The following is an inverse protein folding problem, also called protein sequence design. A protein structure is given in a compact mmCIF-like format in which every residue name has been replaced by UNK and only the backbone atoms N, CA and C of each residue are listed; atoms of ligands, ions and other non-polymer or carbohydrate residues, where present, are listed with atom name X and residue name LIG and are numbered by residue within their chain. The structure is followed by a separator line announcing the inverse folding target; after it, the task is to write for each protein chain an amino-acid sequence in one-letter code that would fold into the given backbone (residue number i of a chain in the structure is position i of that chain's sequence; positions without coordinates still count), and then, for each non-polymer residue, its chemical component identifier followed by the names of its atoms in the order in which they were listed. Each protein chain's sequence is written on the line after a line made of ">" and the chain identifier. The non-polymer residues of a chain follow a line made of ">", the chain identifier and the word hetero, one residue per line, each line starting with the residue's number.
data_IF_032341637460
#
_entry.id   IF_032341637460
#
_cell.length_a   1.000
_cell.length_b   1.000
_cell.length_c   1.000
_cell.angle_alpha   90.00
_cell.angle_beta   90.00
_cell.angle_gamma   90.00
#
_symmetry.space_group_name_H-M   'P 1'
#
loop_
_entity.id
_entity.type
_entity.pdbx_description
1 polymer ?
#
# COMPACT_ATOMS: atom_id res chain seq x y z
N UNK A 1 -13.63 10.38 9.94
CA UNK A 1 -15.07 10.00 10.46
C UNK A 1 -14.83 8.60 10.22
N UNK A 2 -14.71 7.41 11.28
CA UNK A 2 -14.09 6.20 10.99
C UNK A 2 -15.11 5.34 10.99
N UNK A 3 -15.46 4.32 9.88
CA UNK A 3 -16.54 3.67 10.06
C UNK A 3 -16.18 1.97 10.24
N UNK A 4 -16.48 1.24 11.43
CA UNK A 4 -15.78 -0.38 11.62
C UNK A 4 -16.73 -0.92 12.23
N UNK A 5 -16.71 -2.72 11.90
CA UNK A 5 -16.84 -3.45 12.79
C UNK A 5 -15.83 -3.65 13.70
N UNK A 6 -16.83 -4.09 15.02
CA UNK A 6 -15.89 -4.06 16.31
C UNK A 6 -15.37 -5.43 16.75
N UNK A 7 -15.14 -6.11 16.15
CA UNK A 7 -14.80 -7.71 16.15
C UNK A 7 -13.06 -7.43 15.60
N UNK A 8 -12.57 -6.71 15.28
CA UNK A 8 -11.68 -5.98 15.25
C UNK A 8 -10.96 -5.86 16.67
N UNK A 9 -9.87 -6.36 17.18
CA UNK A 9 -8.99 -5.48 18.39
C UNK A 9 -9.42 -4.47 19.30
N UNK A 10 -8.10 -4.07 19.65
CA UNK A 10 -8.24 -2.65 20.40
C UNK A 10 -7.55 -2.02 19.28
N UNK A 11 -6.83 -2.24 18.23
CA UNK A 11 -6.59 -1.16 16.76
C UNK A 11 -7.56 -0.66 16.47
N UNK A 12 -8.39 -0.84 16.56
CA UNK A 12 -9.71 -0.32 16.06
C UNK A 12 -9.74 1.48 16.39
N UNK A 13 -9.17 1.70 17.91
CA UNK A 13 -8.68 3.05 18.46
C UNK A 13 -7.25 3.22 18.44
N UNK A 14 -6.35 2.78 17.44
CA UNK A 14 -5.10 3.15 17.28
C UNK A 14 -5.07 4.04 16.05
N UNK A 15 -5.99 3.78 15.18
CA UNK A 15 -5.93 4.81 13.99
C UNK A 15 -6.22 6.32 14.64
N UNK A 16 -7.44 6.52 14.63
CA UNK A 16 -7.36 7.75 15.26
C UNK A 16 -6.57 8.38 16.48
N UNK A 17 -5.43 7.94 16.86
CA UNK A 17 -4.08 8.53 17.62
C UNK A 17 -3.45 8.75 16.37
N UNK A 18 -2.94 8.06 15.78
CA UNK A 18 -1.66 8.16 14.51
C UNK A 18 -2.30 9.84 14.00
N UNK A 19 -3.20 10.20 13.29
CA UNK A 19 -4.08 11.46 12.90
C UNK A 19 -3.60 12.94 14.03
N UNK A 20 -3.82 12.73 15.73
CA UNK A 20 -3.40 13.57 16.22
C UNK A 20 -2.08 13.96 16.93
N UNK A 21 -1.11 12.76 15.91
CA UNK A 21 0.15 13.17 15.83
C UNK A 21 0.65 14.38 14.68
N UNK A 22 -0.16 14.06 14.03
CA UNK A 22 0.23 15.38 12.67
C UNK A 22 -1.13 16.22 12.14
N UNK A 23 -1.53 15.94 13.08
CA UNK A 23 -2.90 17.10 12.48
C UNK A 23 -4.23 17.39 13.61
N UNK A 24 -4.50 18.48 13.72
CA UNK A 24 -5.71 19.19 14.53
C UNK A 24 -6.68 18.47 13.75
N UNK A 25 -7.35 17.31 14.42
CA UNK A 25 -8.71 17.04 13.50
C UNK A 25 -9.85 16.30 14.66
N UNK A 26 -11.20 16.46 14.61
CA UNK A 26 -12.15 16.01 15.12
C UNK A 26 -12.83 14.41 14.55
N UNK A 27 -11.74 13.43 15.14
CA UNK A 27 -12.24 12.12 14.50
C UNK A 27 -13.03 11.23 15.47
N UNK A 28 -14.69 11.34 14.89
CA UNK A 28 -15.84 10.24 15.41
C UNK A 28 -15.52 8.97 14.50
N UNK A 29 -15.62 8.12 15.69
CA UNK A 29 -16.11 6.83 15.39
C UNK A 29 -17.13 6.41 15.27
N UNK A 30 -17.88 5.54 14.34
CA UNK A 30 -19.13 5.56 14.16
C UNK A 30 -19.20 4.23 14.53
N UNK A 31 -19.55 3.28 15.64
CA UNK A 31 -19.70 2.26 16.55
C UNK A 31 -21.45 2.23 15.60
N UNK A 32 -21.35 0.62 14.84
CA UNK A 32 -22.79 -0.04 14.27
C UNK A 32 -22.67 -1.67 14.50
N UNK A 33 -22.10 -1.91 15.66
CA UNK A 33 -21.95 -3.46 16.01
C UNK A 33 -23.04 -3.75 16.14
N UNK A 34 -24.36 -3.39 16.52
CA UNK A 34 -25.52 -4.86 16.89
C UNK A 34 -25.89 -4.82 15.18
N UNK A 35 -26.11 -3.52 14.26
CA UNK A 35 -26.31 -3.79 13.22
C UNK A 35 -25.63 -4.65 12.22
N UNK A 36 -24.51 -4.82 12.84
CA UNK A 36 -23.34 -5.63 11.78
C UNK A 36 -23.34 -7.10 12.08
N UNK A 37 -23.65 -7.40 13.60
CA UNK A 37 -23.85 -8.83 14.02
C UNK A 37 -24.74 -9.38 14.01
N UNK A 38 -25.01 -10.05 12.54
CA UNK A 38 -26.41 -10.62 12.06
C UNK A 38 -25.70 -11.67 11.13
N UNK A 39 -26.64 -11.98 10.37
CA UNK A 39 -26.48 -12.87 9.52
C UNK A 39 -25.22 -12.17 8.31
N UNK A 40 -24.70 -12.40 7.46
CA UNK A 40 -24.20 -11.85 6.33
C UNK A 40 -25.29 -11.30 5.24
N UNK A 41 -26.23 -12.00 5.25
CA UNK A 41 -27.68 -11.39 4.17
C UNK A 41 -28.30 -10.33 5.00
N UNK A 42 -28.21 -10.01 6.09
CA UNK A 42 -29.05 -9.17 7.00
C UNK A 42 -27.83 -8.25 7.09
N UNK A 43 -26.70 -8.05 7.31
CA UNK A 43 -25.54 -6.96 7.36
C UNK A 43 -25.53 -6.13 6.21
N UNK A 44 -25.35 -5.98 5.21
CA UNK A 44 -25.61 -5.17 3.91
C UNK A 44 -26.94 -4.57 4.42
N UNK A 45 -28.09 -5.54 4.14
CA UNK A 45 -29.23 -4.41 4.75
C UNK A 45 -28.82 -3.15 5.59
N UNK A 46 -28.25 -3.70 6.24
CA UNK A 46 -28.57 -2.31 7.36
C UNK A 46 -27.57 -1.28 7.08
N UNK A 47 -27.08 -1.39 6.14
CA UNK A 47 -25.63 -0.26 5.82
C UNK A 47 -26.50 0.50 5.72
N UNK A 48 -27.80 0.61 4.68
CA UNK A 48 -28.84 1.89 3.92
C UNK A 48 -29.25 2.57 5.30
N UNK A 49 -28.98 1.72 6.50
CA UNK A 49 -29.82 2.56 7.35
C UNK A 49 -28.91 3.24 8.17
N UNK A 50 -27.44 2.78 8.59
CA UNK A 50 -26.24 3.43 9.03
C UNK A 50 -25.65 4.72 8.27
N UNK A 51 -25.68 4.11 6.81
CA UNK A 51 -25.52 5.55 6.15
C UNK A 51 -26.32 6.40 6.36
N UNK A 52 -27.35 6.32 5.85
CA UNK A 52 -28.65 8.05 6.17
C UNK A 52 -28.81 8.04 7.44
N UNK A 53 -28.42 7.47 8.97
CA UNK A 53 -27.83 8.13 10.07
C UNK A 53 -26.81 9.23 9.77
N UNK A 54 -26.09 8.60 9.45
CA UNK A 54 -24.45 9.01 9.35
C UNK A 54 -24.64 10.33 8.15
N UNK A 55 -25.27 10.52 7.17
CA UNK A 55 -25.58 12.06 6.27
C UNK A 55 -26.49 12.65 6.84
N UNK A 56 -27.54 12.35 7.54
CA UNK A 56 -28.22 12.88 8.72
C UNK A 56 -27.75 13.94 9.66
N UNK A 57 -26.25 13.09 10.29
CA UNK A 57 -25.39 13.43 11.71
C UNK A 57 -24.64 14.83 10.22
N UNK A 58 -24.11 14.30 8.95
CA UNK A 58 -23.24 15.26 8.25
C UNK A 58 -24.31 16.70 8.22
N UNK A 59 -25.56 16.60 7.67
CA UNK A 59 -26.37 17.38 7.72
C UNK A 59 -26.53 18.55 8.44
N UNK A 60 -26.60 18.05 9.68
CA UNK A 60 -26.78 18.75 10.71
C UNK A 60 -25.43 19.75 11.24
N UNK A 61 -24.39 18.86 10.78
CA UNK A 61 -23.23 19.84 11.19
C UNK A 61 -22.52 20.80 10.09
N UNK A 62 -23.15 20.53 9.30
CA UNK A 62 -22.95 21.61 7.77
C UNK A 62 -23.23 22.50 8.08
N UNK A 63 -25.05 23.20 8.69
CA UNK A 63 -25.83 23.59 9.02
C UNK A 63 -25.51 24.42 10.53
N UNK A 64 -25.33 24.07 11.61
CA UNK A 64 -24.41 24.66 12.14
C UNK A 64 -23.29 24.94 12.49
N UNK A 65 -22.19 24.18 11.97
CA UNK A 65 -20.79 24.76 12.04
C UNK A 65 -20.05 25.28 10.74
N UNK A 66 -20.32 25.53 9.59
CA UNK A 66 -19.60 25.06 8.63
C UNK A 66 -18.62 24.80 8.63
N UNK A 67 -18.69 23.43 8.57
CA UNK A 67 -17.01 22.72 8.32
C UNK A 67 -17.27 21.83 6.96
N UNK A 68 -16.33 21.94 6.32
CA UNK A 68 -15.61 21.76 5.31
C UNK A 68 -14.59 21.85 5.25
N UNK A 69 -13.88 20.84 4.39
CA UNK A 69 -14.64 19.18 4.19
C UNK A 69 -14.75 18.22 5.24
N UNK A 70 -15.58 17.28 4.92
CA UNK A 70 -15.84 16.12 5.89
C UNK A 70 -14.83 14.72 4.47
N UNK A 71 -14.22 14.22 5.81
CA UNK A 71 -13.47 12.66 5.62
C UNK A 71 -13.97 11.46 6.44
N UNK A 72 -14.89 10.92 5.11
CA UNK A 72 -15.48 9.81 5.68
C UNK A 72 -14.04 8.41 5.08
N UNK A 73 -14.20 7.09 6.46
CA UNK A 73 -12.88 6.17 5.65
C UNK A 73 -13.66 5.10 6.31
N UNK A 74 -14.10 4.11 5.55
CA UNK A 74 -14.69 2.62 5.77
C UNK A 74 -14.14 1.42 5.53
N UNK A 75 -14.14 0.47 6.43
CA UNK A 75 -13.45 -0.28 6.38
C UNK A 75 -14.59 -2.06 6.19
N UNK A 76 -14.55 -2.86 5.43
CA UNK A 76 -15.29 -3.92 4.87
C UNK A 76 -16.54 -3.36 4.37
N UNK A 77 -17.30 -3.69 5.14
CA UNK A 77 -18.84 -3.22 4.76
C UNK A 77 -18.75 -1.55 5.37
N UNK A 78 -18.39 -1.00 6.00
CA UNK A 78 -18.34 0.06 6.54
C UNK A 78 -17.69 1.10 5.48
N UNK A 79 -17.19 0.65 3.98
CA UNK A 79 -16.55 1.38 2.93
C UNK A 79 -18.19 1.80 2.47
N UNK A 80 -18.91 0.48 1.98
CA UNK A 80 -20.30 0.80 1.70
C UNK A 80 -21.16 1.98 2.14
N UNK A 81 -20.96 1.47 3.55
CA UNK A 81 -21.86 2.86 4.70
C UNK A 81 -21.19 4.36 4.41
N UNK A 82 -20.30 4.44 4.20
CA UNK A 82 -19.65 5.39 3.81
C UNK A 82 -20.11 6.27 2.37
N UNK A 83 -19.91 4.97 1.27
CA UNK A 83 -20.86 5.09 0.26
C UNK A 83 -22.33 5.96 0.20
N UNK A 84 -22.67 5.10 1.08
CA UNK A 84 -24.34 5.79 1.10
C UNK A 84 -24.72 7.12 1.86
N UNK A 85 -24.09 6.96 2.69
CA UNK A 85 -23.94 8.58 3.31
C UNK A 85 -22.74 9.62 1.99
N UNK A 86 -22.70 9.61 1.69
CA UNK A 86 -21.88 10.29 0.82
C UNK A 86 -22.97 10.28 -0.68
N UNK A 87 -23.71 9.83 -1.29
CA UNK A 87 -24.43 9.62 -2.05
C UNK A 87 -25.63 10.41 -1.56
N UNK A 88 -26.19 10.47 -0.01
CA UNK A 88 -27.17 11.50 0.51
C UNK A 88 -26.62 12.39 1.01
N UNK A 89 -25.08 12.86 0.62
CA UNK A 89 -24.50 14.07 1.20
C UNK A 89 -24.02 14.98 -0.05
N UNK A 90 -24.24 16.20 -0.47
CA UNK A 90 -24.13 16.71 -1.14
C UNK A 90 -23.10 17.69 -1.39
N UNK A 91 -21.68 17.78 -1.16
CA UNK A 91 -20.57 18.14 -1.44
C UNK A 91 -19.73 17.49 -0.11
N UNK A 92 -19.22 16.05 -0.36
CA UNK A 92 -18.86 15.09 0.79
C UNK A 92 -17.57 15.61 0.17
N UNK A 93 -16.47 15.70 0.91
CA UNK A 93 -15.17 15.96 0.50
C UNK A 93 -14.12 14.77 0.09
N UNK A 94 -14.36 13.50 1.02
CA UNK A 94 -13.11 12.65 0.07
C UNK A 94 -14.67 11.27 1.19
N UNK A 95 -13.57 10.10 0.55
CA UNK A 95 -14.41 8.69 1.09
C UNK A 95 -13.06 8.26 0.47
N UNK A 96 -13.26 7.26 1.47
CA UNK A 96 -11.54 6.60 1.72
C UNK A 96 -12.49 5.02 1.83
N UNK A 97 -12.31 3.71 1.24
CA UNK A 97 -12.79 2.57 1.09
C UNK A 97 -11.93 1.52 1.59
N UNK A 98 -12.05 0.24 2.47
CA UNK A 98 -10.85 -0.31 2.40
C UNK A 98 -11.83 -1.98 1.61
N UNK A 99 -10.87 -2.58 1.11
CA UNK A 99 -11.48 -4.07 0.77
C UNK A 99 -12.41 -4.61 -0.25
N UNK A 100 -12.24 -3.91 -1.40
CA UNK A 100 -13.05 -4.62 -2.48
C UNK A 100 -11.71 -4.56 -3.63
N UNK A 101 -11.69 -5.56 -4.71
CA UNK A 101 -11.08 -5.85 -5.61
C UNK A 101 -11.23 -4.91 -6.86
N UNK A 102 -12.55 -4.35 -7.18
CA UNK A 102 -13.17 -3.92 -8.05
C UNK A 102 -12.76 -2.45 -7.83
N UNK A 103 -12.42 -1.52 -8.84
CA UNK A 103 -12.31 -0.01 -9.11
C UNK A 103 -13.23 -0.17 -8.81
N UNK A 104 -13.25 1.20 -7.27
CA UNK A 104 -14.64 1.77 -7.13
C UNK A 104 -14.38 3.72 -6.40
N UNK A 105 -13.25 3.56 -6.86
CA UNK A 105 -12.49 5.28 -6.60
C UNK A 105 -12.42 5.77 -7.99
N UNK A 106 -11.75 7.30 -7.40
CA UNK A 106 -10.56 7.92 -8.52
C UNK A 106 -9.60 7.33 -8.82
N UNK A 107 -9.04 7.02 -7.39
CA UNK A 107 -8.04 6.29 -7.30
C UNK A 107 -7.86 4.83 -6.25
N UNK A 108 -7.45 3.73 -7.36
CA UNK A 108 -7.71 2.34 -6.89
C UNK A 108 -6.12 2.20 -6.46
N UNK A 109 -5.81 1.80 -5.22
CA UNK A 109 -4.54 1.11 -5.03
C UNK A 109 -4.47 -0.17 -5.00
N UNK A 110 -3.40 -1.29 -5.06
CA UNK A 110 -3.18 -2.72 -5.39
C UNK A 110 -1.71 -3.02 -4.69
N UNK A 111 -1.86 -2.75 -3.16
CA UNK A 111 -0.77 -2.89 -3.14
C UNK A 111 -0.39 -4.74 -2.95
N UNK A 112 0.77 -5.29 -3.09
CA UNK A 112 1.28 -6.55 -3.21
C UNK A 112 0.25 -7.32 -4.37
N UNK A 113 -0.15 -6.55 -5.20
CA UNK A 113 -0.73 -7.26 -6.56
C UNK A 113 -2.13 -8.01 -5.52
N UNK A 114 -3.04 -7.58 -5.04
CA UNK A 114 -4.23 -8.10 -4.05
C UNK A 114 -4.18 -8.87 -3.28
N UNK A 115 -3.52 -10.52 -3.40
CA UNK A 115 -4.09 -11.75 -3.45
C UNK A 115 -3.73 -11.72 -2.21
N UNK A 116 -2.21 -12.28 -1.66
CA UNK A 116 -1.12 -11.98 -0.77
C UNK A 116 -0.48 -11.15 -0.21
N UNK A 117 -0.84 -10.88 0.94
CA UNK A 117 -0.18 -9.74 1.69
C UNK A 117 1.10 -10.58 2.39
N UNK A 118 2.04 -9.76 2.67
CA UNK A 118 3.04 -10.52 3.23
C UNK A 118 2.83 -10.47 5.02
N UNK A 119 3.12 -11.69 5.11
CA UNK A 119 2.78 -12.34 6.70
C UNK A 119 1.99 -12.79 6.72
N UNK A 120 0.46 -12.89 5.66
CA UNK A 120 -0.74 -13.60 6.14
C UNK A 120 -0.68 -15.08 5.32
N UNK A 121 -0.76 -15.78 6.00
CA UNK A 121 -1.43 -17.13 5.11
C UNK A 121 -2.65 -17.38 4.59
N UNK A 122 -2.77 -18.23 3.40
CA UNK A 122 -3.42 -18.45 2.76
C UNK A 122 -5.09 -18.84 3.39
N UNK A 123 -6.27 -18.17 3.01
CA UNK A 123 -7.37 -19.39 3.78
C UNK A 123 -7.20 -20.85 3.40
N UNK A 124 -7.70 -21.91 3.49
CA UNK A 124 -7.73 -22.95 2.23
C UNK A 124 -9.03 -22.55 1.87
N UNK A 125 -8.37 -22.75 0.31
CA UNK A 125 -9.28 -22.82 -0.65
C UNK A 125 -10.36 -23.62 0.09
N UNK A 126 -11.53 -23.36 -0.06
CA UNK A 126 -12.88 -24.09 0.22
C UNK A 126 -13.58 -23.79 -1.31
N UNK A 127 -14.14 -25.23 -1.78
CA UNK A 127 -15.53 -24.58 -2.64
C UNK A 127 -16.72 -23.90 -1.89
N UNK A 128 -16.97 -24.45 -0.47
CA UNK A 128 -18.07 -23.66 0.43
C UNK A 128 -17.87 -22.92 1.32
N UNK A 129 -17.70 -21.83 1.32
CA UNK A 129 -17.79 -21.03 2.01
C UNK A 129 -18.88 -20.41 3.50
N UNK A 130 -19.04 -20.47 4.38
CA UNK A 130 -19.76 -20.08 5.18
C UNK A 130 -19.50 -19.09 5.59
N UNK A 131 -20.35 -17.95 4.79
CA UNK A 131 -19.93 -16.81 5.28
C UNK A 131 -20.47 -16.19 6.65
N UNK A 132 -21.68 -16.59 6.80
CA UNK A 132 -22.63 -16.41 8.00
C UNK A 132 -22.00 -17.04 9.29
N UNK A 133 -20.81 -17.68 9.22
CA UNK A 133 -20.49 -18.17 10.11
C UNK A 133 -18.76 -17.81 10.58
N UNK A 134 -18.00 -17.15 9.07
CA UNK A 134 -16.67 -16.14 9.18
C UNK A 134 -17.24 -14.73 9.72
N UNK A 135 -18.39 -14.63 9.32
CA UNK A 135 -18.89 -12.88 9.78
C UNK A 135 -19.33 -13.05 11.10
N UNK A 136 -20.16 -14.18 12.14
CA UNK A 136 -20.14 -14.29 13.40
C UNK A 136 -19.22 -14.73 14.18
N UNK A 137 -18.17 -14.87 13.37
CA UNK A 137 -16.64 -14.98 14.04
C UNK A 137 -17.38 -16.77 14.56
N UNK A 138 -17.89 -17.62 13.98
CA UNK A 138 -18.26 -18.98 14.41
C UNK A 138 -17.18 -19.83 13.39
N UNK A 139 -16.62 -19.67 12.32
CA UNK A 139 -15.32 -19.55 11.81
C UNK A 139 -13.97 -19.75 11.49
N UNK A 140 -12.75 -20.29 11.33
CA UNK A 140 -12.10 -20.11 11.67
C UNK A 140 -11.92 -19.17 9.68
N UNK A 141 -11.65 -17.74 9.83
CA UNK A 141 -11.29 -16.88 8.82
C UNK A 141 -10.03 -16.13 8.78
N UNK A 142 -9.07 -16.45 7.83
CA UNK A 142 -7.89 -15.72 7.85
C UNK A 142 -7.99 -14.37 7.19
N UNK A 143 -8.74 -13.28 8.62
CA UNK A 143 -8.87 -11.71 8.03
C UNK A 143 -7.66 -11.15 7.91
N UNK A 144 -6.86 -12.15 8.11
CA UNK A 144 -4.78 -11.01 7.80
C UNK A 144 -5.11 -10.40 6.74
N UNK A 145 -4.87 -10.84 5.74
CA UNK A 145 -5.41 -9.90 4.33
C UNK A 145 -6.52 -8.93 3.91
N UNK A 146 -7.44 -9.61 4.38
CA UNK A 146 -8.59 -8.20 4.91
C UNK A 146 -8.65 -6.90 5.62
N UNK A 147 -7.94 -7.41 6.81
CA UNK A 147 -7.28 -6.18 7.59
C UNK A 147 -6.44 -5.77 7.46
N UNK A 148 -5.17 -5.82 6.01
CA UNK A 148 -4.22 -5.38 5.98
C UNK A 148 -4.34 -3.82 5.46
N UNK A 149 -5.44 -3.74 4.70
CA UNK A 149 -5.76 -2.24 4.00
C UNK A 149 -5.68 -1.11 5.51
N UNK A 150 -7.07 -1.35 6.63
CA UNK A 150 -6.55 -0.51 7.44
C UNK A 150 -5.06 -0.22 7.96
N UNK A 151 -4.45 -1.18 8.05
CA UNK A 151 -2.93 -1.33 8.72
C UNK A 151 -1.93 -0.25 7.89
N UNK A 152 -1.94 -0.56 6.78
CA UNK A 152 -1.66 0.34 5.92
C UNK A 152 -1.74 1.49 5.68
N UNK A 153 -3.05 2.05 5.73
CA UNK A 153 -3.58 3.28 5.93
C UNK A 153 -3.28 3.54 7.08
N UNK A 154 -3.13 3.36 8.74
CA UNK A 154 -2.51 3.65 9.92
C UNK A 154 -1.16 4.03 9.64
N UNK A 155 -0.20 3.37 9.16
CA UNK A 155 0.71 3.51 9.36
C UNK A 155 1.48 4.74 8.04
N UNK A 156 0.67 4.86 6.77
CA UNK A 156 0.79 5.99 5.85
C UNK A 156 0.30 7.57 6.76
N UNK A 157 -0.08 7.67 7.78
CA UNK A 157 -0.46 8.46 8.26
C UNK A 157 0.88 9.14 8.61
N UNK A 158 1.92 8.55 9.93
CA UNK A 158 3.00 8.75 10.04
C UNK A 158 4.13 8.49 9.07
N UNK A 159 3.63 7.76 7.89
CA UNK A 159 4.58 7.73 6.77
C UNK A 159 4.27 8.18 5.88
N UNK A 160 4.71 9.62 5.26
CA UNK A 160 4.13 10.44 4.46
C UNK A 160 4.72 9.80 2.93
N UNK A 161 5.95 9.42 3.04
CA UNK A 161 5.96 9.15 1.73
C UNK A 161 7.03 7.37 1.78
N UNK A 162 5.59 6.59 2.25
CA UNK A 162 6.35 5.39 2.76
C UNK A 162 5.46 4.93 1.48
N UNK A 163 4.28 4.97 0.85
CA UNK A 163 3.73 4.21 0.34
C UNK A 163 3.50 4.82 -1.37
N UNK A 164 3.95 5.52 -1.99
CA UNK A 164 4.05 5.97 -3.21
C UNK A 164 3.68 4.93 -4.13
N UNK A 165 2.80 5.13 -5.03
CA UNK A 165 1.72 3.99 -5.74
C UNK A 165 2.38 3.98 -7.40
N UNK A 166 2.61 3.61 -7.91
CA UNK A 166 2.99 3.59 -9.45
C UNK A 166 2.06 3.52 -10.36
N UNK A 167 1.37 4.44 -11.32
CA UNK A 167 0.39 3.71 -12.36
C UNK A 167 1.01 2.59 -13.01
N UNK A 168 0.14 1.59 -13.49
CA UNK A 168 0.36 0.62 -14.34
C UNK A 168 -0.62 -0.42 -14.53
N UNK A 169 -0.80 -0.88 -15.87
CA UNK A 169 -1.86 -1.52 -16.60
C UNK A 169 -2.19 -2.46 -15.38
N UNK A 170 -1.14 -3.81 -15.08
CA UNK A 170 -1.75 -4.94 -14.25
C UNK A 170 -0.21 -5.10 -13.14
N UNK A 171 -0.35 -5.74 -12.22
CA UNK A 171 0.56 -6.13 -11.36
C UNK A 171 1.63 -6.39 -11.71
N UNK A 172 1.87 -7.88 -12.92
CA UNK A 172 2.75 -8.23 -13.11
C UNK A 172 3.75 -7.22 -14.08
N UNK A 173 2.99 -6.11 -14.62
CA UNK A 173 3.90 -5.33 -15.41
C UNK A 173 4.56 -4.40 -14.63
N UNK A 174 4.16 -4.26 -13.63
CA UNK A 174 4.89 -4.00 -12.76
C UNK A 174 5.75 -4.44 -12.04
N UNK A 175 5.76 -5.62 -11.64
CA UNK A 175 6.82 -6.67 -11.38
C UNK A 175 7.66 -6.97 -12.27
N UNK A 176 7.47 -6.49 -13.29
CA UNK A 176 8.55 -6.86 -14.61
C UNK A 176 9.34 -5.87 -15.08
N UNK A 177 9.27 -4.65 -13.58
CA UNK A 177 10.19 -3.50 -13.69
C UNK A 177 9.89 -2.50 -15.16
N UNK A 178 8.58 -2.17 -15.79
CA UNK A 178 7.47 -1.26 -16.72
C UNK A 178 7.13 -0.45 -16.50
N UNK A 179 7.29 0.01 -15.44
CA UNK A 179 6.20 1.47 -14.66
C UNK A 179 6.50 1.86 -13.54
N UNK A 180 8.04 2.14 -13.58
CA UNK A 180 8.97 3.20 -12.92
C UNK A 180 10.00 3.64 -13.57
N UNK A 181 10.21 5.05 -13.34
CA UNK A 181 10.01 5.93 -12.30
C UNK A 181 8.19 5.91 -12.29
N UNK A 182 8.44 7.03 -11.21
CA UNK A 182 7.02 8.13 -11.09
C UNK A 182 6.92 9.33 -12.83
N UNK A 183 5.32 9.05 -13.33
CA UNK A 183 5.55 10.17 -14.18
C UNK A 183 5.77 11.47 -13.39
N UNK A 184 5.74 12.31 -15.07
CA UNK A 184 6.14 13.82 -14.63
C UNK A 184 5.58 14.85 -13.42
N UNK A 185 3.76 14.15 -13.59
CA UNK A 185 2.97 14.72 -12.76
C UNK A 185 3.02 13.89 -11.33
N UNK A 186 4.18 12.83 -11.26
CA UNK A 186 3.91 12.19 -10.00
C UNK A 186 3.46 11.58 -9.79
N UNK A 187 3.52 10.78 -8.29
CA UNK A 187 2.92 9.65 -7.99
C UNK A 187 2.10 9.89 -6.86
N UNK A 188 0.87 9.34 -6.44
CA UNK A 188 0.32 9.52 -5.07
C UNK A 188 0.69 8.30 -4.08
N UNK A 189 0.52 8.89 -2.73
CA UNK A 189 0.70 8.05 -1.62
C UNK A 189 -0.83 7.62 -1.24
N UNK A 190 -0.42 5.90 -1.05
CA UNK A 190 -1.62 5.21 -1.15
C UNK A 190 -1.60 5.43 0.62
N UNK A 191 -3.30 6.45 1.16
CA UNK A 191 -4.06 5.61 2.33
C UNK A 191 -3.71 7.37 2.72
N UNK A 192 -3.59 8.14 3.59
CA UNK A 192 -3.87 8.98 4.11
C UNK A 192 -3.50 10.43 3.11
N UNK A 193 -2.48 10.30 2.52
CA UNK A 193 -1.77 11.50 1.89
C UNK A 193 -2.17 11.49 0.53
N UNK A 194 -3.53 10.14 0.09
CA UNK A 194 -3.53 10.03 -1.23
C UNK A 194 -4.25 11.78 -2.02
N UNK A 195 -4.85 12.26 -1.20
CA UNK A 195 -5.84 13.53 -1.45
C UNK A 195 -4.79 14.95 -1.88
N UNK A 196 -3.17 14.46 -1.60
CA UNK A 196 -2.52 15.40 -2.15
C UNK A 196 -2.10 15.39 -3.54
N UNK A 197 -2.38 14.08 -3.84
CA UNK A 197 -1.94 14.11 -5.66
C UNK A 197 -3.15 14.85 -6.59
N UNK A 198 -2.01 15.76 -7.62
CA UNK A 198 -2.92 16.47 -8.31
C UNK A 198 -3.65 16.17 -9.39
N UNK A 199 -3.35 15.19 -9.99
CA UNK A 199 -4.29 14.15 -10.65
C UNK A 199 -5.07 13.02 -9.84
N UNK A 200 -5.95 13.89 -9.10
CA UNK A 200 -6.68 12.45 -7.94
C UNK A 200 -7.77 12.69 -8.50
N UNK A 201 -8.49 13.77 -9.03
CA UNK A 201 -9.65 13.41 -9.77
C UNK A 201 -10.03 13.49 -11.39
N UNK A 202 -8.46 13.76 -11.99
CA UNK A 202 -8.41 13.07 -13.79
C UNK A 202 -8.97 12.49 -14.59
N UNK A 203 -9.26 11.46 -13.81
CA UNK A 203 -10.20 10.03 -14.09
C UNK A 203 -10.75 10.00 -13.29
N UNK A 204 -11.93 8.79 -13.77
CA UNK A 204 -13.09 7.99 -12.71
C UNK A 204 -12.27 7.33 -12.59
N UNK A 205 -11.42 6.86 -12.91
CA UNK A 205 -10.67 5.16 -12.06
C UNK A 205 -9.07 5.44 -12.70
N UNK A 206 -8.58 5.48 -11.48
CA UNK A 206 -6.89 5.11 -11.89
C UNK A 206 -6.27 3.97 -10.95
N UNK A 207 -5.87 3.18 -11.51
CA UNK A 207 -4.89 2.03 -11.21
C UNK A 207 -3.54 2.08 -10.54
N UNK A 208 -3.10 1.87 -9.62
CA UNK A 208 -1.56 2.03 -9.03
C UNK A 208 -1.32 0.75 -8.51
N UNK A 209 -0.10 0.54 -8.42
CA UNK A 209 0.31 -0.53 -8.11
C UNK A 209 1.68 -0.06 -6.99
N UNK A 210 1.60 -1.27 -5.80
CA UNK A 210 3.21 -0.93 -4.59
C UNK A 210 3.24 -1.81 -3.93
N UNK A 211 4.65 -2.20 -3.65
CA UNK A 211 4.85 -3.07 -2.59
C UNK A 211 4.78 -2.86 -1.38
N UNK A 212 4.66 -3.55 -0.10
CA UNK A 212 4.75 -3.03 1.38
C UNK A 212 5.35 -4.36 1.61
N UNK A 213 6.15 -3.90 3.01
CA UNK A 213 6.84 -5.13 4.18
C UNK A 213 6.22 -5.61 4.78
N UNK A 214 6.21 -6.46 5.65
CA UNK A 214 5.93 -7.51 6.70
C UNK A 214 5.01 -6.56 7.72
N UNK A 215 4.71 -7.13 8.73
CA UNK A 215 4.03 -6.65 10.01
C UNK A 215 4.91 -5.23 10.57
N UNK A 216 6.41 -5.67 10.78
CA UNK A 216 7.00 -4.95 11.84
C UNK A 216 7.02 -3.51 10.99
N UNK A 217 7.16 -3.38 9.54
CA UNK A 217 7.24 -1.65 8.93
C UNK A 217 6.79 -2.34 7.59
N UNK A 218 5.71 -1.67 7.39
CA UNK A 218 5.05 -1.83 5.65
C UNK A 218 5.32 -0.87 4.56
N UNK A 219 6.25 0.20 4.98
CA UNK A 219 6.94 1.26 4.96
C UNK A 219 7.87 0.38 3.72
N UNK A 220 7.68 1.05 2.16
CA UNK A 220 8.76 0.61 1.21
C UNK A 220 9.03 2.15 0.18
N UNK A 221 10.68 2.19 -0.08
CA UNK A 221 10.52 3.31 -1.15
C UNK A 221 11.26 2.35 -2.34
N UNK A 222 10.98 2.39 -3.66
CA UNK A 222 11.25 1.72 -4.66
C UNK A 222 12.61 2.40 -5.26
N UNK A 223 13.37 1.79 -5.78
CA UNK A 223 14.99 2.14 -6.06
C UNK A 223 14.84 1.08 -7.74
N UNK A 224 15.30 2.06 -8.64
CA UNK A 224 15.84 1.08 -9.55
C UNK A 224 17.15 1.22 -9.87
N UNK A 225 18.26 0.46 -10.18
CA UNK A 225 19.47 -0.08 -10.68
C UNK A 225 20.35 -0.30 -11.80
N UNK A 226 20.89 0.40 -12.28
CA UNK A 226 21.78 -0.20 -13.33
C UNK A 226 23.07 -0.65 -13.21
N UNK A 227 23.77 -1.94 -13.45
CA UNK A 227 24.40 -2.30 -13.02
C UNK A 227 25.76 -2.29 -14.44
N UNK A 228 26.51 -2.20 -14.64
CA UNK A 228 27.39 -2.26 -16.03
C UNK A 228 28.60 -3.13 -15.82
N UNK A 229 28.69 -3.90 -15.48
CA UNK A 229 29.53 -5.17 -15.04
C UNK A 229 30.90 -5.19 -15.82
N UNK A 230 31.88 -5.40 -15.47
CA UNK A 230 33.32 -6.01 -15.47
C UNK A 230 34.00 -6.90 -15.01
N UNK A 231 34.90 -7.11 -15.29
CA UNK A 231 36.53 -8.23 -14.43
C UNK A 231 36.18 -9.53 -15.64
N UNK A 232 35.75 -10.75 -14.83
CA UNK A 232 35.61 -11.65 -15.82
C UNK A 232 34.63 -12.36 -15.78
N UNK A 233 34.34 -13.38 -16.79
CA UNK A 233 32.66 -14.18 -16.86
C UNK A 233 32.76 -14.90 -15.43
N UNK A 234 31.56 -15.04 -15.11
CA UNK A 234 31.63 -15.52 -13.84
C UNK A 234 29.77 -16.00 -13.89
N UNK A 235 29.44 -17.09 -12.97
CA UNK A 235 27.91 -17.74 -12.47
C UNK A 235 27.72 -17.09 -11.24
N UNK A 236 26.66 -16.35 -10.82
CA UNK A 236 26.40 -16.22 -9.35
C UNK A 236 25.29 -15.39 -9.14
N UNK A 237 24.91 -14.29 -8.02
CA UNK A 237 24.60 -13.64 -7.84
C UNK A 237 24.98 -12.11 -7.83
N UNK A 238 24.48 -11.01 -8.62
CA UNK A 238 24.94 -10.08 -8.17
C UNK A 238 23.91 -8.78 -6.99
N UNK A 239 24.51 -8.38 -6.23
CA UNK A 239 23.42 -7.82 -4.97
C UNK A 239 24.33 -6.14 -4.88
N UNK A 240 23.30 -5.43 -4.59
CA UNK A 240 23.71 -3.85 -4.15
C UNK A 240 23.22 -3.54 -2.98
N UNK A 241 23.71 -2.69 -2.46
CA UNK A 241 23.58 -1.79 -0.87
C UNK A 241 24.01 -0.65 -1.18
N UNK A 242 22.56 0.25 -0.46
CA UNK A 242 22.97 2.01 -0.95
C UNK A 242 22.83 2.37 0.48
N UNK A 243 24.29 3.23 0.21
CA UNK A 243 24.32 4.00 1.65
C UNK A 243 24.01 6.08 1.31
N UNK A 244 23.67 6.41 1.89
CA UNK A 244 23.31 8.15 2.05
C UNK A 244 23.25 8.37 3.09
N UNK A 245 22.99 9.76 3.35
CA UNK A 245 22.86 10.47 4.49
C UNK A 245 21.57 10.12 5.76
N UNK A 246 21.00 9.50 5.20
CA UNK A 246 19.84 8.62 5.90
C UNK A 246 19.81 7.37 6.66
N UNK A 247 20.92 7.18 6.38
CA UNK A 247 21.44 5.30 6.63
C UNK A 247 21.74 4.91 5.64
N UNK A 248 21.74 3.04 5.57
CA UNK A 248 21.41 2.33 4.46
C UNK A 248 20.82 1.37 4.32
N UNK A 249 20.91 0.66 3.36
CA UNK A 249 19.66 -0.31 2.62
C UNK A 249 20.26 -2.00 3.26
N UNK A 250 19.92 -2.57 3.94
CA UNK A 250 20.72 -3.82 3.07
C UNK A 250 20.64 -4.59 1.76
N UNK A 251 21.18 -5.75 1.57
CA UNK A 251 21.56 -6.31 0.00
C UNK A 251 20.26 -6.62 -0.26
N UNK A 252 19.96 -6.13 -1.72
CA UNK A 252 19.02 -6.36 -2.73
C UNK A 252 19.53 -7.42 -3.97
N UNK A 253 19.21 -8.07 -4.00
CA UNK A 253 19.51 -8.87 -5.20
C UNK A 253 19.34 -8.32 -6.94
N UNK A 254 20.13 -7.80 -6.95
CA UNK A 254 20.03 -7.67 -9.04
C UNK A 254 19.95 -8.29 -10.13
N UNK A 255 20.66 -9.26 -9.39
CA UNK A 255 20.52 -10.40 -10.76
C UNK A 255 21.42 -11.77 -10.54
N UNK A 256 20.59 -13.01 -11.32
CA UNK A 256 21.06 -14.00 -10.76
C UNK A 256 22.00 -14.84 -11.96
N UNK A 257 22.58 -15.43 -12.28
CA UNK A 257 22.69 -16.07 -13.52
C UNK A 257 24.31 -15.84 -14.12
N UNK A 258 24.32 -15.87 -15.27
CA UNK A 258 25.96 -15.75 -16.28
C UNK A 258 26.39 -14.49 -16.13
N UNK A 259 26.99 -13.95 -15.36
CA UNK A 259 27.80 -12.62 -14.85
C UNK A 259 28.88 -12.30 -16.25
N UNK A 260 28.72 -11.40 -17.31
CA UNK A 260 29.59 -10.97 -18.63
C UNK A 260 30.11 -9.80 -18.69
N UNK A 261 31.22 -9.75 -18.91
CA UNK A 261 31.60 -8.23 -18.55
C UNK A 261 31.44 -7.28 -19.86
N UNK A 262 30.49 -6.10 -19.62
CA UNK A 262 30.44 -5.27 -20.46
C UNK A 262 28.79 -5.00 -20.73
N UNK A 263 28.12 -6.54 -19.88
CA UNK A 263 26.68 -6.54 -19.71
C UNK A 263 25.93 -5.09 -18.73
N UNK A 264 24.98 -4.53 -19.45
CA UNK A 264 24.33 -3.64 -18.22
C UNK A 264 22.90 -4.48 -17.80
N UNK A 265 22.98 -5.01 -16.37
CA UNK A 265 21.96 -5.50 -15.55
C UNK A 265 21.18 -4.51 -15.06
N UNK A 266 19.35 -4.56 -15.01
CA UNK A 266 18.64 -3.44 -14.57
C UNK A 266 17.36 -4.13 -13.87
N UNK A 267 17.18 -3.75 -12.55
CA UNK A 267 16.49 -4.07 -11.53
C UNK A 267 15.52 -3.28 -10.53
N UNK A 268 14.95 -3.54 -10.23
CA UNK A 268 14.26 -2.30 -9.39
C UNK A 268 13.68 -3.32 -7.74
N UNK A 269 13.93 -2.53 -7.06
CA UNK A 269 13.66 -3.15 -5.77
C UNK A 269 12.89 -1.99 -4.16
N UNK A 270 12.30 -2.66 -3.15
CA UNK A 270 11.71 -1.92 -2.34
C UNK A 270 12.52 -2.09 -1.23
N UNK A 271 13.05 -1.23 -1.10
CA UNK A 271 13.62 -0.87 0.53
C UNK A 271 12.98 -0.38 1.43
N UNK A 272 13.18 -0.69 2.88
CA UNK A 272 12.48 -0.48 4.13
C UNK A 272 13.09 0.94 4.89
N UNK A 273 14.26 1.47 4.37
CA UNK A 273 14.49 3.03 4.55
C UNK A 273 14.67 3.86 3.38
N UNK A 274 14.30 4.77 3.47
CA UNK A 274 14.87 6.15 2.33
C UNK A 274 16.15 7.00 2.73
N UNK A 275 16.96 6.44 1.88
CA UNK A 275 18.08 6.37 2.49
C UNK A 275 19.06 7.95 2.40
N UNK A 276 18.04 8.95 1.66
CA UNK A 276 17.77 10.37 1.48
C UNK A 276 19.16 10.62 0.28
N UNK A 277 20.10 11.66 0.31
CA UNK A 277 21.26 11.87 -0.52
C UNK A 277 21.72 10.59 -1.00
N UNK A 278 21.77 10.02 -1.97
CA UNK A 278 22.55 8.79 -2.10
C UNK A 278 24.16 9.03 -2.26
N UNK A 279 25.04 8.73 -1.17
CA UNK A 279 26.52 8.76 -1.54
C UNK A 279 27.72 7.92 -2.19
N UNK A 280 27.04 6.47 -1.70
CA UNK A 280 27.72 5.46 -2.08
C UNK A 280 27.22 4.38 -2.42
N UNK A 281 27.34 3.34 -2.86
CA UNK A 281 26.62 2.12 -3.54
C UNK A 281 28.00 0.70 -3.51
N UNK A 282 27.55 -0.19 -2.75
CA UNK A 282 28.39 -1.07 -2.46
C UNK A 282 27.47 -2.48 -3.16
N UNK A 283 28.62 -2.68 -4.02
CA UNK A 283 27.95 -3.82 -5.14
C UNK A 283 29.18 -5.39 -4.66
N UNK A 284 27.81 -6.56 -4.24
CA UNK A 284 28.80 -7.79 -3.62
C UNK A 284 28.29 -8.75 -4.50
N UNK A 285 29.08 -9.31 -5.32
CA UNK A 285 29.02 -10.79 -5.60
C UNK A 285 28.92 -12.25 -5.06
N UNK A 286 28.22 -13.00 -5.48
CA UNK A 286 28.59 -14.23 -4.61
C UNK A 286 28.23 -15.09 -5.71
N UNK A 287 29.75 -16.33 -5.78
CA UNK A 287 29.68 -17.31 -6.50
C UNK A 287 28.69 -18.52 -5.75
N UNK A 288 28.01 -19.17 -6.71
CA UNK A 288 26.71 -20.52 -7.01
C UNK A 288 28.02 -21.52 -6.95
N UNK A 289 28.96 -21.96 -7.39
CA UNK A 289 29.57 -22.85 -7.99
C UNK A 289 31.24 -23.21 -7.03
N UNK A 290 31.87 -23.71 -6.96
CA UNK A 290 32.96 -23.80 -6.22
C UNK A 290 34.48 -23.32 -7.85
N UNK A 291 34.69 -22.60 -7.70
CA UNK A 291 35.44 -22.15 -8.76
C UNK A 291 36.73 -21.77 -8.48
N UNK A 292 37.80 -22.83 -8.74
CA UNK A 292 39.60 -22.75 -8.62
C UNK A 292 40.65 -21.64 -8.41
N UNK A 293 39.55 -20.59 -10.15
CA UNK A 293 40.78 -19.82 -10.22
C UNK A 293 39.99 -18.73 -9.87
N UNK A 294 39.36 -18.31 -9.08
CA UNK A 294 39.01 -17.22 -7.95
C UNK A 294 38.69 -15.93 -8.87
N UNK A 295 37.46 -15.75 -9.81
CA UNK A 295 37.28 -14.86 -10.64
C UNK A 295 36.83 -13.27 -10.08
N UNK A 296 37.28 -12.31 -10.32
CA UNK A 296 37.38 -10.85 -9.85
C UNK A 296 36.00 -10.70 -10.67
N UNK A 297 34.66 -10.34 -10.44
CA UNK A 297 33.85 -9.63 -10.87
C UNK A 297 33.87 -8.10 -9.85
N UNK A 298 33.30 -7.20 -10.89
CA UNK A 298 33.15 -5.93 -10.67
C UNK A 298 32.19 -5.28 -11.11
N UNK A 299 31.80 -3.67 -10.88
CA UNK A 299 31.02 -3.35 -12.06
C UNK A 299 31.92 -1.62 -12.16
N UNK A 300 31.89 -1.59 -13.61
CA UNK A 300 32.21 -0.18 -14.11
C UNK A 300 31.65 0.71 -14.02
N UNK A 301 30.06 0.63 -14.08
CA UNK A 301 29.02 2.01 -13.26
C UNK A 301 28.03 1.61 -12.64
N UNK A 302 27.65 2.08 -12.17
CA UNK A 302 26.34 1.96 -11.09
C UNK A 302 25.67 3.04 -11.38
N UNK A 303 24.25 3.23 -12.02
CA UNK A 303 23.38 4.14 -12.21
C UNK A 303 21.95 3.83 -11.23
N UNK A 304 21.34 4.73 -10.26
CA UNK A 304 20.41 4.73 -9.36
C UNK A 304 19.69 6.33 -9.56
N UNK A 305 18.24 5.01 -9.63
CA UNK A 305 17.34 5.80 -9.68
C UNK A 305 16.20 6.04 -8.64
N UNK A 306 15.85 6.98 -7.91
CA UNK A 306 15.18 6.76 -6.76
C UNK A 306 13.31 6.85 -7.79
N UNK A 307 12.51 6.49 -7.20
CA UNK A 307 11.00 6.26 -7.97
C UNK A 307 10.37 7.54 -7.68
N UNK A 308 10.44 8.49 -6.76
CA UNK A 308 9.99 9.94 -6.80
C UNK A 308 11.11 10.72 -7.36
N UNK A 309 11.93 10.53 -8.25
CA UNK A 309 13.57 11.01 -8.40
C UNK A 309 12.70 11.57 -10.18
N UNK A 310 12.35 12.90 -10.42
CA UNK A 310 12.32 13.50 -11.93
C UNK A 310 13.41 13.16 -12.76
N UNK A 311 13.36 12.44 -14.05
CA UNK A 311 14.13 12.05 -14.86
C UNK A 311 15.10 13.48 -15.55
#
# INVERSE_FOLDING_TARGET
>A
MWIHKPHDNPLGSLQPQNMFEVEEVNCICVDWKKGSQTTYTQAPNNVCVVGAQMAQMLAMLKLNYSYLPFHLIGHSLGAHVAGEAGRKTLGLGRITGFGTKQQVGHLDFFPNGREEMSGCRKSALSQIVDLDGIWAGTRDFIACNHLRSYKYYSESILSPKGFTAYPCACYRDFESNKCFPCPDEGCPQMGHYADRFAGKTREEQQKFFLNTGDPSKFARWRYGVSVTLSGRTATGQIKVALFGNKGNTRQYNVFNGIIKPGSTLSSEFDADIDVGTIEKVKLLWNNNVVNPTLPKVGAAKITMQKGEGKT
#
